data_IF_168123311828
#
_entry.id   IF_168123311828
#
_cell.length_a   1.000
_cell.length_b   1.000
_cell.length_c   1.000
_cell.angle_alpha   90.00
_cell.angle_beta   90.00
_cell.angle_gamma   90.00
#
_symmetry.space_group_name_H-M   'P 1'
#
loop_
_entity.id
_entity.type
_entity.pdbx_description
1 polymer ?
#
# COMPACT_ATOMS: atom_id res chain seq x y z
N UNK A 1 -18.55 -3.35 2.66
CA UNK A 1 -17.59 -3.28 3.68
C UNK A 1 -17.58 -1.83 2.93
N UNK A 2 -18.10 -0.70 3.99
CA UNK A 2 -18.01 0.22 3.71
C UNK A 2 -17.00 1.44 3.49
N UNK A 3 -16.51 1.70 2.10
CA UNK A 3 -15.18 2.69 2.01
C UNK A 3 -15.36 3.67 2.38
N UNK A 4 -14.75 4.19 3.38
CA UNK A 4 -14.19 5.33 4.41
C UNK A 4 -13.98 6.56 3.22
N UNK A 5 -13.20 6.75 2.04
CA UNK A 5 -12.64 7.41 1.36
C UNK A 5 -12.92 6.63 0.06
N UNK A 6 -13.72 7.27 -0.56
CA UNK A 6 -13.19 6.44 -2.29
C UNK A 6 -12.44 7.31 -3.07
N UNK A 7 -11.43 6.49 -3.96
CA UNK A 7 -10.05 6.56 -4.97
C UNK A 7 -10.74 6.57 -5.89
N UNK A 8 -12.09 6.37 -6.34
CA UNK A 8 -12.42 6.81 -7.50
C UNK A 8 -12.80 5.15 -8.51
N UNK A 9 -12.83 5.04 -9.42
CA UNK A 9 -13.09 3.78 -10.03
C UNK A 9 -11.59 3.82 -11.15
N UNK A 10 -10.98 2.64 -11.13
CA UNK A 10 -9.83 2.29 -11.69
C UNK A 10 -9.92 0.67 -12.44
N UNK A 11 -10.40 0.89 -13.67
CA UNK A 11 -10.88 -0.46 -14.78
C UNK A 11 -11.56 -0.80 -14.77
N UNK A 12 -12.98 -0.11 -14.00
CA UNK A 12 -14.50 -0.55 -13.96
C UNK A 12 -14.28 -0.94 -12.11
N UNK A 13 -13.34 -1.15 -11.37
CA UNK A 13 -13.47 -1.75 -10.26
C UNK A 13 -14.00 -0.64 -9.15
N UNK A 14 -14.37 -0.15 -8.14
CA UNK A 14 -14.70 0.41 -7.28
C UNK A 14 -13.59 0.26 -6.62
N UNK A 15 -12.52 1.19 -6.08
CA UNK A 15 -11.59 1.30 -5.58
C UNK A 15 -11.26 2.30 -4.43
N UNK A 16 -11.88 1.66 -3.03
CA UNK A 16 -12.05 2.08 -1.56
C UNK A 16 -11.12 2.19 -0.67
N UNK A 17 -10.58 3.11 0.08
CA UNK A 17 -9.71 3.24 0.57
C UNK A 17 -10.45 2.84 2.23
N UNK A 18 -10.43 1.28 2.89
CA UNK A 18 -10.90 1.65 4.15
C UNK A 18 -9.71 2.53 5.30
N UNK A 19 -10.34 3.47 6.05
CA UNK A 19 -9.03 4.02 7.07
C UNK A 19 -8.04 2.95 7.54
N UNK A 20 -8.33 1.90 7.65
CA UNK A 20 -7.25 0.79 8.39
C UNK A 20 -6.01 0.22 7.26
N UNK A 21 -5.95 0.82 5.96
CA UNK A 21 -4.97 0.90 5.39
C UNK A 21 -3.90 2.43 5.64
N UNK A 22 -4.57 3.52 5.85
CA UNK A 22 -3.92 4.37 6.57
C UNK A 22 -2.95 3.98 7.54
N UNK A 23 -3.61 3.32 8.28
CA UNK A 23 -2.94 3.07 9.88
C UNK A 23 -2.00 1.81 9.46
N UNK A 24 -2.23 1.17 8.39
CA UNK A 24 -1.18 0.09 7.93
C UNK A 24 -0.29 0.16 7.64
N UNK A 25 -0.29 1.61 6.28
CA UNK A 25 0.70 2.54 5.73
C UNK A 25 1.67 3.27 7.40
N UNK A 26 0.52 3.82 8.09
CA UNK A 26 1.76 4.34 9.15
C UNK A 26 2.10 3.18 10.51
N UNK A 27 1.82 2.21 10.26
CA UNK A 27 2.33 1.08 11.08
C UNK A 27 3.70 0.76 10.26
N UNK A 28 3.47 0.44 9.33
CA UNK A 28 4.96 -0.04 8.61
C UNK A 28 5.59 1.12 8.25
N UNK A 29 5.07 2.54 8.62
CA UNK A 29 6.29 3.53 7.85
C UNK A 29 7.34 3.63 8.90
N UNK A 30 6.17 3.60 10.21
CA UNK A 30 7.18 3.66 11.28
C UNK A 30 8.02 2.55 11.73
N UNK A 31 7.38 1.46 11.44
CA UNK A 31 8.56 0.06 11.95
C UNK A 31 9.66 0.24 10.85
N UNK A 32 9.75 0.91 9.59
CA UNK A 32 10.74 0.80 8.95
C UNK A 32 11.42 1.81 9.45
N UNK A 33 11.04 3.17 10.06
CA UNK A 33 11.60 4.13 10.30
C UNK A 33 12.54 4.64 11.33
N UNK A 34 12.03 3.60 12.45
CA UNK A 34 12.59 3.55 14.02
C UNK A 34 13.16 2.41 14.39
N UNK A 35 13.11 1.31 13.56
CA UNK A 35 13.83 -0.10 13.85
C UNK A 35 14.45 -0.76 12.74
N UNK A 36 13.94 -0.64 11.59
CA UNK A 36 14.22 -1.37 10.47
C UNK A 36 15.71 -0.80 9.95
N UNK A 37 15.01 0.48 9.47
CA UNK A 37 16.78 1.35 8.98
C UNK A 37 17.58 2.25 9.28
N UNK A 38 17.29 2.27 10.75
CA UNK A 38 18.70 2.53 12.04
C UNK A 38 19.35 1.32 11.90
N UNK A 39 18.90 0.04 11.98
CA UNK A 39 19.58 -0.99 12.26
C UNK A 39 20.16 -1.32 10.92
N UNK A 40 19.81 -1.34 9.79
CA UNK A 40 20.69 -1.55 8.68
C UNK A 40 21.87 -0.48 8.22
N UNK A 41 21.06 0.92 8.58
CA UNK A 41 22.50 1.78 8.31
C UNK A 41 22.52 2.93 10.06
N UNK A 42 22.96 2.75 10.49
CA UNK A 42 23.24 3.65 11.84
C UNK A 42 23.96 4.49 11.39
N UNK A 43 24.16 5.12 10.47
CA UNK A 43 25.05 6.61 10.57
C UNK A 43 23.55 6.79 9.56
N UNK A 44 22.30 6.69 8.78
CA UNK A 44 21.53 7.47 8.32
C UNK A 44 20.69 8.49 9.21
N UNK A 45 20.56 9.29 9.14
CA UNK A 45 20.21 10.60 9.80
C UNK A 45 18.07 9.97 9.89
N UNK A 46 17.88 10.73 10.96
CA UNK A 46 16.51 9.96 11.30
C UNK A 46 15.33 10.71 10.39
N UNK A 47 15.52 11.73 9.42
CA UNK A 47 14.78 12.19 8.52
C UNK A 47 14.99 11.26 6.94
N UNK A 48 15.83 11.26 7.08
CA UNK A 48 16.46 10.20 5.83
C UNK A 48 15.18 8.34 6.38
N UNK A 49 15.36 7.97 7.44
CA UNK A 49 14.82 6.97 7.85
C UNK A 49 13.44 6.42 7.61
N UNK A 50 12.67 8.32 7.84
CA UNK A 50 11.41 8.61 7.84
C UNK A 50 11.10 8.45 6.35
N UNK A 51 11.82 9.37 5.71
CA UNK A 51 11.40 9.42 4.20
C UNK A 51 11.10 8.44 3.54
N UNK A 52 12.38 7.48 3.44
CA UNK A 52 12.46 6.18 3.36
C UNK A 52 11.60 4.99 3.17
N UNK A 53 10.96 4.66 5.06
CA UNK A 53 10.26 4.55 5.66
C UNK A 53 8.22 4.96 4.94
N UNK A 54 8.35 6.02 4.65
CA UNK A 54 7.06 6.63 4.18
C UNK A 54 7.00 5.98 2.48
N UNK A 55 8.11 6.14 1.79
CA UNK A 55 8.15 5.92 0.13
C UNK A 55 7.76 4.70 0.12
N UNK A 56 8.65 3.53 1.11
CA UNK A 56 9.00 1.92 0.99
C UNK A 56 7.23 1.80 0.92
N UNK A 57 6.56 2.21 2.13
CA UNK A 57 5.34 1.87 3.02
C UNK A 57 4.36 2.21 1.60
N UNK A 58 4.23 3.09 1.20
CA UNK A 58 3.49 3.34 0.00
C UNK A 58 3.71 2.88 -1.31
N UNK A 59 5.14 2.32 -1.22
CA UNK A 59 5.42 1.82 -3.05
C UNK A 59 4.64 0.44 -2.68
N UNK A 60 5.19 -0.62 -1.67
CA UNK A 60 4.72 -1.60 -1.23
C UNK A 60 3.27 -1.63 -1.16
N UNK A 61 2.19 -0.61 -0.43
CA UNK A 61 1.00 -1.02 -0.61
C UNK A 61 0.73 -0.79 -2.29
N UNK A 62 1.15 0.15 -2.94
CA UNK A 62 0.76 0.27 -4.61
C UNK A 62 1.25 -0.96 -5.34
N UNK A 63 2.05 -1.84 -5.26
CA UNK A 63 2.06 -3.15 -5.42
C UNK A 63 1.22 -4.20 -5.20
N UNK A 64 0.46 -4.14 -4.30
CA UNK A 64 -0.42 -5.05 -3.61
C UNK A 64 -1.54 -4.37 -3.77
N UNK A 65 -2.30 -3.25 -4.29
CA UNK A 65 -2.96 -2.94 -5.41
C UNK A 65 -2.83 -3.91 -6.68
N UNK A 66 -1.60 -3.23 -7.25
CA UNK A 66 -1.48 -3.91 -8.51
C UNK A 66 -1.71 -5.40 -8.96
N UNK A 67 -1.06 -5.97 -7.89
CA UNK A 67 -1.22 -7.54 -7.41
C UNK A 67 -2.78 -8.17 -7.62
N UNK A 68 -3.69 -7.34 -6.69
CA UNK A 68 -4.83 -7.35 -7.11
C UNK A 68 -5.77 -7.58 -7.89
N UNK A 69 -5.19 -6.31 -8.76
CA UNK A 69 -6.03 -5.88 -9.80
C UNK A 69 -5.65 -6.29 -11.12
N UNK A 70 -4.02 -6.84 -10.97
CA UNK A 70 -3.77 -7.89 -11.94
C UNK A 70 -4.54 -9.60 -11.90
N UNK A 71 -4.83 -9.89 -10.84
CA UNK A 71 -5.76 -11.03 -10.56
C UNK A 71 -7.51 -10.85 -10.97
N UNK A 72 -7.86 -9.56 -10.90
CA UNK A 72 -9.33 -9.19 -11.45
C UNK A 72 -9.14 -9.00 -12.84
N UNK A 73 -8.05 -7.97 -13.81
CA UNK A 73 -7.93 -8.67 -15.01
C UNK A 73 -8.02 -10.01 -15.14
N UNK A 74 -7.28 -10.72 -15.32
CA UNK A 74 -6.95 -11.88 -15.65
C UNK A 74 -7.99 -12.78 -15.41
N UNK A 75 -9.07 -12.92 -14.23
CA UNK A 75 -9.86 -13.39 -13.74
C UNK A 75 -11.31 -12.48 -15.34
N UNK A 76 -11.17 -11.81 -15.20
CA UNK A 76 -12.43 -10.94 -16.12
C UNK A 76 -12.06 -11.48 -17.72
N UNK A 77 -10.61 -11.79 -18.10
CA UNK A 77 -10.45 -11.93 -19.68
C UNK A 77 -11.16 -13.48 -19.61
N UNK A 78 -10.68 -14.54 -18.50
CA UNK A 78 -11.16 -15.41 -18.30
C UNK A 78 -12.98 -15.94 -18.34
N UNK A 79 -13.43 -14.93 -18.50
CA UNK A 79 -14.86 -14.44 -18.21
C UNK A 79 -15.36 -14.86 -16.63
N UNK A 80 -14.50 -14.89 -15.56
CA UNK A 80 -14.60 -15.41 -14.34
C UNK A 80 -14.84 -14.25 -13.74
N UNK A 81 -16.32 -13.70 -12.78
CA UNK A 81 -16.42 -12.71 -12.33
C UNK A 81 -15.91 -12.78 -10.98
N UNK A 82 -14.96 -12.20 -10.55
CA UNK A 82 -14.38 -11.51 -8.97
C UNK A 82 -14.89 -10.33 -8.41
N UNK A 83 -15.32 -10.27 -7.16
CA UNK A 83 -16.01 -9.81 -6.38
C UNK A 83 -14.54 -8.69 -5.79
#
# INVERSE_FOLDING_TARGET
MNATIPLGRWLGVPVGLHWSVLLTVALIATTLAESVLPELDPGATRTACWVAGVVISVVFFASLVAHELAHTIVARRHGIAVD
#
